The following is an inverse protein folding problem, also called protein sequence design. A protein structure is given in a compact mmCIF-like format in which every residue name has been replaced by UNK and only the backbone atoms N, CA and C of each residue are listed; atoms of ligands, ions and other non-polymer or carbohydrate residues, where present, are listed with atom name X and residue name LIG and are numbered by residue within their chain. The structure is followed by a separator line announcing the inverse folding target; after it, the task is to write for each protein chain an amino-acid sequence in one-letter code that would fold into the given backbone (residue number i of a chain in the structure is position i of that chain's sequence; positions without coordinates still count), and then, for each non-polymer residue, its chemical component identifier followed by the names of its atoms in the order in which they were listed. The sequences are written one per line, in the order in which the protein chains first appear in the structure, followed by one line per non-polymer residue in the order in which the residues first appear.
data_IF_409445716977
#
_entry.id   IF_409445716977
#
_cell.length_a   1.000
_cell.length_b   1.000
_cell.length_c   1.000
_cell.angle_alpha   90.00
_cell.angle_beta   90.00
_cell.angle_gamma   90.00
#
_symmetry.space_group_name_H-M   'P 1'
#
loop_
_entity.id
_entity.type
_entity.pdbx_description
1 polymer ?
#
# COMPACT_ATOMS: atom_id res chain seq x y z
N UNK A 1 4.02 -9.18 33.05
CA UNK A 1 3.88 -10.42 32.64
C UNK A 1 2.94 -9.99 31.68
N UNK A 2 3.04 -10.70 30.07
CA UNK A 2 2.06 -10.49 29.07
C UNK A 2 0.61 -11.73 29.15
N UNK A 3 -0.50 -11.07 29.12
CA UNK A 3 -1.70 -12.26 29.35
C UNK A 3 -1.42 -12.86 28.42
N UNK A 4 -2.27 -14.21 29.11
CA UNK A 4 -1.99 -15.03 28.15
C UNK A 4 -3.64 -15.18 26.99
N UNK A 5 -3.67 -15.88 26.31
CA UNK A 5 -4.64 -16.00 24.89
C UNK A 5 -6.28 -15.37 25.53
N UNK A 6 -6.45 -16.56 26.46
CA UNK A 6 -7.61 -16.66 27.28
C UNK A 6 -7.92 -15.57 28.00
N UNK A 7 -6.79 -14.77 28.68
CA UNK A 7 -6.83 -13.43 29.45
C UNK A 7 -7.09 -12.24 28.35
N UNK A 8 -7.27 -11.99 26.80
CA UNK A 8 -7.08 -11.23 25.93
C UNK A 8 -8.50 -10.93 26.02
N UNK A 9 -8.89 -9.96 26.24
CA UNK A 9 -10.21 -9.81 25.45
C UNK A 9 -10.51 -8.33 24.44
N UNK A 10 -11.37 -7.78 24.19
CA UNK A 10 -11.51 -7.15 22.84
C UNK A 10 -10.84 -5.39 23.21
N UNK A 11 -10.47 -5.15 24.59
CA UNK A 11 -10.07 -4.33 25.18
C UNK A 11 -8.49 -4.30 24.65
N UNK A 12 -7.62 -5.43 24.65
CA UNK A 12 -5.82 -5.89 25.34
C UNK A 12 -5.47 -5.06 24.25
N UNK A 13 -5.56 -4.53 22.85
CA UNK A 13 -5.52 -3.83 22.50
C UNK A 13 -6.07 -1.99 22.10
N UNK A 14 -6.65 -1.65 22.75
CA UNK A 14 -7.12 -0.14 22.83
C UNK A 14 -6.09 0.40 23.12
N UNK A 15 -5.80 1.31 22.11
CA UNK A 15 -5.03 2.59 22.57
C UNK A 15 -5.57 3.79 23.08
N UNK A 16 -5.25 4.49 24.00
CA UNK A 16 -5.63 5.64 24.34
C UNK A 16 -5.09 6.93 23.22
N UNK A 17 -6.56 7.57 22.43
CA UNK A 17 -5.90 8.39 21.34
C UNK A 17 -6.93 9.55 22.02
N UNK A 18 -7.41 9.49 23.09
CA UNK A 18 -8.54 11.12 23.56
C UNK A 18 -8.05 12.23 22.91
N UNK A 19 -6.38 12.50 23.71
CA UNK A 19 -6.10 13.87 23.45
C UNK A 19 -5.44 14.27 21.76
N UNK A 20 -5.45 13.43 20.59
CA UNK A 20 -4.96 12.97 19.55
C UNK A 20 -6.33 12.14 18.70
N UNK A 21 -7.09 12.66 18.39
CA UNK A 21 -8.25 12.11 17.72
C UNK A 21 -8.15 11.82 16.25
N UNK A 22 -8.34 10.73 15.51
CA UNK A 22 -7.86 10.70 13.74
C UNK A 22 -9.05 11.72 13.38
N UNK A 23 -7.96 12.29 12.23
CA UNK A 23 -8.48 13.21 11.14
C UNK A 23 -9.81 12.47 10.73
N UNK A 24 -11.02 13.53 11.01
CA UNK A 24 -12.50 12.88 10.54
C UNK A 24 -13.39 12.55 12.47
N UNK A 25 -12.87 12.61 13.47
CA UNK A 25 -13.57 12.70 14.03
C UNK A 25 -13.06 14.18 14.90
N UNK A 26 -14.08 14.82 15.78
CA UNK A 26 -14.26 16.32 16.03
C UNK A 26 -14.37 16.28 17.46
N UNK A 27 -14.83 15.18 18.27
CA UNK A 27 -14.79 14.81 19.68
C UNK A 27 -14.71 14.05 20.11
N UNK A 28 -14.22 13.40 21.33
CA UNK A 28 -14.18 12.20 22.00
C UNK A 28 -15.97 11.76 22.18
N UNK A 29 -16.57 12.61 22.50
CA UNK A 29 -18.26 11.95 22.34
C UNK A 29 -18.57 11.99 21.00
N UNK A 30 -18.10 12.24 19.74
CA UNK A 30 -18.21 11.58 18.10
C UNK A 30 -17.51 10.02 18.46
N UNK A 31 -16.03 10.01 18.89
CA UNK A 31 -15.60 8.74 18.88
C UNK A 31 -16.29 7.99 19.63
N UNK A 32 -16.80 8.74 20.64
CA UNK A 32 -17.27 7.20 21.63
C UNK A 32 -18.47 6.94 21.52
N UNK A 33 -19.78 7.81 21.56
CA UNK A 33 -20.79 7.77 21.57
C UNK A 33 -21.67 7.80 20.65
N UNK A 34 -21.20 9.25 19.41
CA UNK A 34 -21.99 9.08 18.51
C UNK A 34 -20.91 9.53 16.86
N UNK A 35 -20.05 8.31 16.87
CA UNK A 35 -19.57 8.15 15.54
C UNK A 35 -20.48 8.77 13.97
N UNK A 36 -19.60 9.45 13.27
CA UNK A 36 -20.10 9.55 12.33
C UNK A 36 -20.38 7.92 11.34
N UNK A 37 -21.43 7.89 10.60
CA UNK A 37 -22.01 7.15 10.07
C UNK A 37 -21.58 7.04 8.48
N UNK A 38 -21.07 5.65 7.81
CA UNK A 38 -20.67 5.93 6.52
C UNK A 38 -21.93 6.44 6.15
N UNK A 39 -20.94 7.19 4.66
CA UNK A 39 -22.68 7.85 3.91
C UNK A 39 -23.24 6.61 2.78
N UNK A 40 -24.75 6.74 2.45
CA UNK A 40 -25.27 5.99 1.75
C UNK A 40 -24.58 6.11 0.12
N UNK A 41 -24.67 4.86 0.00
CA UNK A 41 -23.73 5.52 -1.79
C UNK A 41 -25.22 6.69 -2.83
N UNK A 42 -24.61 7.70 -3.12
CA UNK A 42 -24.94 8.39 -4.03
C UNK A 42 -25.83 8.09 -5.35
N UNK A 43 -26.37 8.13 -5.26
CA UNK A 43 -28.00 8.44 -6.91
C UNK A 43 -27.06 8.59 -8.18
N UNK A 44 -26.66 7.67 -8.92
CA UNK A 44 -26.05 7.82 -10.30
C UNK A 44 -27.20 9.08 -10.85
N UNK A 45 -26.56 10.12 -11.00
CA UNK A 45 -27.02 11.42 -12.22
C UNK A 45 -27.29 11.10 -13.97
N UNK A 46 -26.55 10.00 -13.99
CA UNK A 46 -26.55 9.64 -15.42
C UNK A 46 -25.65 8.10 -15.51
N UNK A 47 -25.56 7.81 -16.82
CA UNK A 47 -24.73 6.90 -16.99
C UNK A 47 -23.01 7.16 -17.14
N UNK A 48 -22.46 6.24 -16.52
CA UNK A 48 -21.03 6.20 -16.40
C UNK A 48 -20.42 6.73 -17.83
N UNK A 49 -19.94 7.86 -18.58
CA UNK A 49 -18.93 7.89 -19.67
C UNK A 49 -18.04 6.70 -19.55
N UNK A 50 -17.75 5.88 -20.37
CA UNK A 50 -16.85 4.86 -20.63
C UNK A 50 -15.65 5.97 -21.02
N UNK A 51 -13.72 5.30 -21.02
CA UNK A 51 -13.04 5.42 -21.44
C UNK A 51 -13.27 5.71 -23.14
N UNK A 52 -12.63 6.80 -23.43
CA UNK A 52 -12.47 6.95 -24.91
C UNK A 52 -12.23 5.84 -25.51
N UNK A 53 -12.15 5.74 -26.90
CA UNK A 53 -11.50 4.63 -27.84
C UNK A 53 -10.23 5.05 -28.00
N UNK A 54 -8.94 3.78 -28.14
CA UNK A 54 -7.34 3.84 -28.21
C UNK A 54 -7.45 5.28 -28.96
N UNK A 55 -8.08 4.96 -30.63
CA UNK A 55 -7.48 5.91 -31.24
C UNK A 55 -7.56 7.64 -31.33
N UNK A 56 -8.51 7.61 -29.90
CA UNK A 56 -9.01 9.19 -29.45
C UNK A 56 -7.61 9.19 -28.15
N UNK A 57 -7.31 8.62 -27.45
CA UNK A 57 -6.38 8.91 -26.44
C UNK A 57 -5.29 9.22 -26.82
N UNK A 58 -4.93 11.08 -26.93
CA UNK A 58 -3.55 11.79 -27.21
C UNK A 58 -3.29 12.44 -26.30
N UNK A 59 -2.46 12.75 -26.08
CA UNK A 59 -1.35 14.00 -25.16
C UNK A 59 -1.92 13.66 -23.72
N UNK A 60 -2.27 14.51 -23.04
CA UNK A 60 -3.04 14.55 -21.25
C UNK A 60 -4.79 14.06 -21.67
N UNK A 61 -4.90 13.21 -22.17
CA UNK A 61 -6.21 12.77 -22.19
C UNK A 61 -6.83 11.95 -20.85
N UNK A 62 -5.99 11.79 -20.82
CA UNK A 62 -6.73 11.37 -19.09
C UNK A 62 -7.31 12.07 -18.05
N UNK A 63 -6.59 13.50 -18.15
CA UNK A 63 -6.71 14.52 -17.37
C UNK A 63 -8.01 15.15 -18.07
N UNK A 64 -8.24 15.06 -19.61
CA UNK A 64 -9.50 16.05 -19.84
C UNK A 64 -10.53 14.51 -19.40
N UNK A 65 -10.27 13.43 -19.55
CA UNK A 65 -11.46 13.01 -19.18
C UNK A 65 -12.38 12.49 -17.64
N UNK A 66 -11.30 12.79 -16.93
CA UNK A 66 -11.39 13.18 -15.56
C UNK A 66 -12.40 14.39 -15.25
N UNK A 67 -11.75 15.20 -15.86
CA UNK A 67 -12.53 16.49 -16.46
C UNK A 67 -13.74 16.22 -16.21
N UNK A 68 -14.40 15.59 -17.06
CA UNK A 68 -15.89 14.82 -17.39
C UNK A 68 -16.79 14.17 -16.57
N UNK A 69 -15.50 13.98 -15.38
CA UNK A 69 -16.39 12.63 -14.34
C UNK A 69 -17.02 13.62 -13.24
N UNK A 70 -18.11 13.09 -12.54
CA UNK A 70 -18.81 13.64 -11.84
C UNK A 70 -17.86 13.05 -10.15
N UNK A 71 -17.05 13.27 -9.40
CA UNK A 71 -16.15 12.64 -8.51
C UNK A 71 -17.48 12.30 -7.38
N UNK A 72 -18.05 12.49 -6.92
CA UNK A 72 -19.69 12.85 -6.44
C UNK A 72 -20.42 10.89 -6.36
N UNK A 73 -20.81 11.07 -7.51
CA UNK A 73 -21.34 9.81 -8.22
C UNK A 73 -20.85 8.79 -9.13
N UNK A 74 -19.63 8.99 -9.82
CA UNK A 74 -18.89 8.51 -10.68
C UNK A 74 -17.24 8.14 -10.24
N UNK A 75 -16.62 8.64 -9.07
CA UNK A 75 -15.88 7.75 -8.42
C UNK A 75 -15.17 6.56 -8.65
N UNK A 76 -16.04 5.67 -8.72
CA UNK A 76 -15.80 3.92 -8.57
C UNK A 76 -14.72 4.15 -10.34
N UNK A 77 -15.27 4.92 -11.36
CA UNK A 77 -15.00 5.36 -12.62
C UNK A 77 -13.38 5.46 -12.91
N UNK A 78 -13.43 6.68 -11.82
CA UNK A 78 -12.37 8.02 -11.52
C UNK A 78 -10.67 6.77 -10.99
N UNK A 79 -11.25 6.05 -9.79
CA UNK A 79 -10.14 5.05 -9.27
C UNK A 79 -10.08 4.24 -10.44
N UNK A 80 -10.92 3.93 -11.39
CA UNK A 80 -10.74 3.10 -11.75
C UNK A 80 -9.52 3.40 -12.95
N UNK A 81 -9.72 4.31 -13.66
CA UNK A 81 -8.87 5.24 -14.78
C UNK A 81 -7.32 5.66 -13.67
N UNK A 82 -7.72 6.28 -12.65
CA UNK A 82 -6.08 6.40 -11.97
C UNK A 82 -5.65 4.83 -11.63
N UNK A 83 -6.01 3.88 -11.15
CA UNK A 83 -5.15 2.86 -10.68
C UNK A 83 -4.53 2.22 -12.31
N UNK A 84 -5.49 2.24 -12.98
CA UNK A 84 -5.52 1.15 -14.38
C UNK A 84 -4.03 2.12 -15.08
N UNK A 85 -4.48 3.35 -15.69
CA UNK A 85 -3.31 3.58 -16.31
C UNK A 85 -2.06 4.41 -15.74
N UNK A 86 -2.64 5.15 -14.08
CA UNK A 86 -1.27 5.63 -13.60
C UNK A 86 -0.54 4.77 -12.80
N UNK A 87 -0.86 3.22 -12.15
CA UNK A 87 -0.04 2.67 -11.44
C UNK A 87 0.69 1.58 -12.12
N UNK A 88 1.71 1.03 -11.66
CA UNK A 88 2.60 -0.40 -11.98
C UNK A 88 3.08 -1.35 -11.01
N UNK A 89 3.15 -2.52 -11.48
CA UNK A 89 3.53 -3.59 -10.55
C UNK A 89 4.72 -3.77 -9.69
N UNK A 90 5.37 -2.56 -10.16
CA UNK A 90 6.61 -2.34 -8.67
C UNK A 90 6.09 -0.99 -8.15
N UNK A 91 5.60 -0.08 -8.62
CA UNK A 91 4.91 0.97 -7.36
C UNK A 91 3.69 0.54 -6.82
N UNK A 92 3.26 -0.27 -7.03
CA UNK A 92 2.19 -0.95 -6.34
C UNK A 92 2.47 -2.34 -5.21
N UNK A 93 3.91 -3.03 -5.24
CA UNK A 93 4.70 -3.56 -4.68
C UNK A 93 4.60 -2.62 -3.22
N UNK A 94 5.78 -1.55 -3.81
CA UNK A 94 6.53 -0.86 -2.95
C UNK A 94 5.18 0.06 -2.11
N UNK A 95 4.06 0.75 -2.67
CA UNK A 95 2.79 0.90 -1.70
C UNK A 95 2.31 0.19 -0.84
N UNK A 96 2.11 -1.48 -1.15
CA UNK A 96 2.27 -2.33 -0.51
C UNK A 96 2.90 -2.69 0.61
N UNK A 97 4.09 -2.59 0.71
CA UNK A 97 4.85 -3.08 1.72
C UNK A 97 5.03 -1.90 2.50
N UNK A 98 5.20 -0.74 2.01
CA UNK A 98 4.89 0.60 2.94
C UNK A 98 3.62 0.57 3.73
N UNK A 99 2.28 0.00 3.06
CA UNK A 99 1.57 0.13 3.61
C UNK A 99 1.37 -0.91 4.73
N UNK A 100 1.82 -2.16 4.46
CA UNK A 100 1.69 -3.04 5.73
C UNK A 100 2.74 -2.77 6.87
N UNK A 101 3.68 -2.02 6.49
CA UNK A 101 4.73 -1.99 7.48
C UNK A 101 4.43 -0.36 8.33
N UNK A 102 3.06 0.70 8.29
CA UNK A 102 2.54 0.99 8.57
C UNK A 102 1.63 0.25 9.57
N UNK A 103 0.70 -0.62 9.09
CA UNK A 103 -0.03 -1.32 9.85
C UNK A 103 0.50 -1.94 10.86
N UNK A 104 1.46 -2.69 10.94
CA UNK A 104 1.88 -3.48 12.15
C UNK A 104 2.82 -2.53 12.97
N UNK A 105 2.93 -1.17 13.03
CA UNK A 105 3.34 -0.88 13.65
C UNK A 105 2.62 -0.43 15.45
N UNK A 106 1.07 -1.13 14.45
CA UNK A 106 0.59 -1.19 15.98
C UNK A 106 0.52 -2.42 17.04
N UNK A 107 0.16 -2.64 17.79
CA UNK A 107 0.27 -4.06 19.07
C UNK A 107 -0.82 -4.66 17.96
N UNK A 108 -2.08 -4.36 17.44
CA UNK A 108 -3.13 -5.15 16.79
C UNK A 108 -2.90 -5.56 15.63
N UNK A 109 -2.07 -4.84 14.79
CA UNK A 109 -1.87 -5.27 13.59
C UNK A 109 -0.64 -5.97 13.38
N UNK A 110 0.33 -5.74 14.37
CA UNK A 110 1.98 -6.81 14.69
C UNK A 110 1.35 -8.15 15.07
N UNK A 111 0.85 -8.27 16.13
CA UNK A 111 -0.24 -9.42 16.61
C UNK A 111 -1.02 -10.51 15.87
N UNK A 112 -1.50 -9.79 14.69
CA UNK A 112 -2.43 -10.30 13.71
C UNK A 112 -1.75 -10.79 12.29
N UNK A 113 -0.64 -10.15 11.79
CA UNK A 113 0.43 -10.59 10.94
C UNK A 113 0.65 -11.57 11.04
N UNK A 114 1.45 -11.42 12.66
CA UNK A 114 2.35 -12.58 12.69
C UNK A 114 1.64 -13.72 13.54
N UNK A 115 0.44 -14.03 13.88
CA UNK A 115 0.12 -14.97 13.81
C UNK A 115 -0.82 -15.58 12.65
N UNK A 116 -1.05 -14.77 11.51
CA UNK A 116 -0.73 -15.73 10.30
C UNK A 116 0.01 -16.48 9.90
N UNK A 117 1.20 -15.76 10.00
CA UNK A 117 2.78 -16.07 9.39
C UNK A 117 2.63 -16.31 7.97
N UNK A 118 1.82 -15.71 7.16
CA UNK A 118 1.63 -15.84 5.87
C UNK A 118 2.62 -14.98 5.20
N UNK A 119 2.66 -13.91 5.72
CA UNK A 119 4.04 -12.81 5.27
C UNK A 119 5.45 -12.96 5.40
N UNK A 120 6.10 -14.29 6.21
CA UNK A 120 6.84 -14.81 6.71
C UNK A 120 6.74 -16.11 5.60
N UNK A 121 6.12 -17.17 5.65
CA UNK A 121 5.91 -18.49 4.78
C UNK A 121 5.47 -18.28 3.19
N UNK A 122 4.98 -17.20 2.82
CA UNK A 122 4.05 -16.94 1.45
C UNK A 122 3.38 -15.75 1.32
N UNK A 123 4.75 -14.90 1.22
CA UNK A 123 5.33 -13.71 0.74
C UNK A 123 4.23 -13.28 -0.01
N UNK A 124 5.47 -13.79 -1.26
CA UNK A 124 4.67 -13.48 -2.68
C UNK A 124 2.77 -13.93 -2.90
N UNK A 125 2.87 -15.27 -2.40
CA UNK A 125 1.40 -15.44 -2.56
C UNK A 125 0.23 -14.25 -1.90
N UNK A 126 0.18 -14.17 -0.46
CA UNK A 126 -0.15 -13.15 -0.14
C UNK A 126 -0.39 -11.78 -0.22
N UNK A 127 0.37 -10.86 -0.78
CA UNK A 127 0.54 -10.21 -2.09
C UNK A 127 0.22 -10.40 -3.06
N UNK A 128 0.27 -11.27 -3.91
CA UNK A 128 -0.79 -11.38 -4.73
C UNK A 128 -2.62 -11.57 -4.73
N UNK A 129 -2.79 -12.26 -4.08
CA UNK A 129 -4.37 -12.66 -2.97
C UNK A 129 -4.81 -11.27 -2.71
N UNK A 130 -3.76 -10.06 -1.86
CA UNK A 130 -3.89 -8.99 -1.41
C UNK A 130 -4.77 -8.33 -2.73
N UNK A 131 -3.85 -7.92 -3.57
CA UNK A 131 -3.60 -7.36 -4.82
C UNK A 131 -4.54 -7.61 -5.95
N UNK A 132 -5.24 -9.07 -5.72
CA UNK A 132 -6.29 -9.61 -6.41
C UNK A 132 -7.88 -8.90 -6.12
N UNK A 133 -8.28 -8.92 -4.73
CA UNK A 133 -8.92 -8.86 -3.78
C UNK A 133 -9.11 -6.68 -4.10
N UNK A 134 -7.78 -5.99 -4.00
CA UNK A 134 -7.97 -4.74 -3.67
C UNK A 134 -8.09 -3.97 -5.38
N UNK A 135 -7.56 -4.85 -6.35
CA UNK A 135 -7.83 -4.66 -7.71
C UNK A 135 -9.74 -4.73 -8.43
N UNK A 136 -9.89 -5.84 -7.84
CA UNK A 136 -11.37 -6.03 -8.00
C UNK A 136 -11.98 -5.21 -7.93
N UNK A 137 -11.99 -4.71 -6.11
CA UNK A 137 -12.51 -3.41 -5.86
C UNK A 137 -12.24 -2.53 -6.60
N UNK A 138 -11.39 -2.11 -7.32
CA UNK A 138 -11.06 -0.79 -7.94
C UNK A 138 -11.62 -1.11 -9.70
N UNK A 139 -11.55 -2.35 -10.31
CA UNK A 139 -12.24 -2.38 -11.34
C UNK A 139 -13.60 -2.32 -11.57
N UNK A 140 -14.05 -3.31 -10.67
CA UNK A 140 -16.09 -3.49 -10.61
C UNK A 140 -16.57 -2.27 -10.48
N UNK A 141 -15.98 -1.65 -9.15
CA UNK A 141 -16.27 -0.82 -8.54
C UNK A 141 -16.89 -1.23 -6.84
N UNK A 142 -16.58 -0.12 -6.14
CA UNK A 142 -17.20 -0.32 -4.70
C UNK A 142 -18.32 -1.06 -4.49
N UNK A 143 -19.70 -0.44 -5.22
CA UNK A 143 -20.98 -1.04 -5.23
C UNK A 143 -20.87 -2.68 -5.39
N UNK A 144 -19.91 -2.87 -6.64
CA UNK A 144 -20.65 -4.00 -7.32
C UNK A 144 -20.66 -5.43 -6.80
N UNK A 145 -21.66 -6.22 -7.24
CA UNK A 145 -21.98 -7.63 -6.65
C UNK A 145 -20.49 -8.95 -6.76
N UNK A 146 -19.63 -8.13 -7.55
CA UNK A 146 -18.30 -8.88 -7.04
C UNK A 146 -17.33 -8.27 -6.35
N UNK A 147 -17.32 -7.21 -6.17
CA UNK A 147 -16.64 -6.70 -5.04
C UNK A 147 -17.58 -7.09 -3.70
N UNK A 148 -18.61 -6.90 -3.30
CA UNK A 148 -19.15 -7.52 -2.60
C UNK A 148 -18.74 -8.80 -1.67
N UNK A 149 -18.68 -9.93 -2.89
CA UNK A 149 -18.62 -10.93 -2.65
C UNK A 149 -17.27 -11.08 -2.15
N UNK A 150 -15.85 -10.62 -2.86
CA UNK A 150 -14.93 -10.37 -2.50
C UNK A 150 -14.76 -9.64 -1.04
N UNK A 151 -15.23 -8.76 -0.87
CA UNK A 151 -15.25 -8.07 0.86
C UNK A 151 -15.95 -8.92 1.61
N UNK A 152 -17.00 -10.14 1.54
CA UNK A 152 -17.07 -10.81 2.72
C UNK A 152 -16.00 -11.87 2.69
N UNK A 153 -15.48 -12.50 1.42
CA UNK A 153 -14.03 -12.80 1.49
C UNK A 153 -13.01 -12.59 2.55
N UNK A 154 -12.61 -11.03 2.42
CA UNK A 154 -12.09 -10.43 3.59
C UNK A 154 -12.92 -10.54 4.92
N UNK A 155 -13.83 -10.45 5.24
CA UNK A 155 -14.96 -10.46 6.32
C UNK A 155 -14.21 -12.03 6.75
N UNK A 156 -14.48 -12.85 6.42
CA UNK A 156 -14.60 -14.20 7.14
C UNK A 156 -13.03 -14.76 7.27
N UNK A 157 -11.50 -13.37 6.31
CA UNK A 157 -10.54 -13.94 6.56
C UNK A 157 -10.25 -13.36 8.16
N UNK A 158 -10.43 -12.04 8.14
CA UNK A 158 -10.70 -10.83 9.51
C UNK A 158 -11.23 -12.02 10.66
N UNK A 159 -12.45 -12.24 10.54
CA UNK A 159 -13.45 -13.71 11.53
C UNK A 159 -12.53 -14.02 12.34
N UNK A 160 -11.30 -14.92 11.05
CA UNK A 160 -11.00 -16.19 11.46
C UNK A 160 -9.45 -15.48 12.20
N UNK A 161 -8.65 -14.56 12.11
CA UNK A 161 -7.59 -13.76 12.74
C UNK A 161 -8.25 -13.41 14.37
N UNK A 162 -9.56 -12.99 14.19
CA UNK A 162 -10.10 -12.19 15.98
C UNK A 162 -10.08 -13.67 16.87
N UNK A 163 -10.38 -15.06 16.55
CA UNK A 163 -10.65 -15.87 17.56
C UNK A 163 -9.06 -16.29 18.30
N UNK A 164 -7.70 -15.82 17.69
CA UNK A 164 -6.67 -15.94 17.84
C UNK A 164 -5.82 -14.90 18.35
N UNK A 165 -6.53 -14.05 17.99
CA UNK A 165 -5.81 -12.83 18.32
C UNK A 165 -7.00 -11.44 18.83
N UNK A 166 -7.64 -11.94 19.94
CA UNK A 166 -9.03 -10.88 20.15
C UNK A 166 -8.73 -9.50 20.69
N UNK A 167 -9.40 -8.58 20.15
CA UNK A 167 -9.14 -6.90 19.94
C UNK A 167 -8.25 -6.71 18.66
N UNK A 168 -7.85 -7.35 17.87
CA UNK A 168 -7.73 -7.02 16.56
C UNK A 168 -8.54 -6.19 15.57
N UNK A 169 -8.35 -5.66 14.97
CA UNK A 169 -9.30 -4.64 14.02
C UNK A 169 -10.73 -4.72 14.53
N UNK A 170 -10.42 -4.04 16.09
CA UNK A 170 -11.59 -3.45 17.02
C UNK A 170 -12.11 -2.57 16.62
N UNK A 171 -11.41 -1.14 16.46
CA UNK A 171 -11.54 -0.08 15.97
C UNK A 171 -11.07 0.64 14.72
N UNK A 172 -12.30 1.06 14.19
CA UNK A 172 -12.12 1.49 12.52
C UNK A 172 -10.96 2.03 11.85
N UNK A 173 -10.17 2.86 12.40
CA UNK A 173 -8.85 3.34 11.96
C UNK A 173 -7.85 2.73 12.11
N UNK A 174 -7.92 1.20 12.38
CA UNK A 174 -7.05 0.26 12.29
C UNK A 174 -7.09 -0.15 10.28
N UNK A 175 -8.34 -0.66 10.62
CA UNK A 175 -8.72 -0.93 8.96
C UNK A 175 -8.78 0.13 7.65
N UNK A 176 -8.57 1.60 8.25
CA UNK A 176 -8.97 2.53 7.78
C UNK A 176 -7.53 2.51 6.81
N UNK A 177 -6.54 2.68 7.62
CA UNK A 177 -4.95 2.80 7.34
C UNK A 177 -4.67 2.40 5.93
N UNK A 178 -4.98 0.92 5.98
CA UNK A 178 -4.89 0.12 4.89
C UNK A 178 -4.90 0.71 3.28
N UNK A 179 -7.13 1.60 3.50
CA UNK A 179 -7.30 2.11 2.12
C UNK A 179 -6.90 3.42 1.64
N UNK A 180 -6.65 4.37 3.34
CA UNK A 180 -5.63 5.68 3.01
C UNK A 180 -4.46 5.50 2.56
N UNK A 181 -3.73 4.24 2.65
CA UNK A 181 -2.14 4.18 2.42
C UNK A 181 -2.03 4.15 0.54
N UNK A 182 -3.24 2.99 -0.06
CA UNK A 182 -3.43 3.15 -1.38
C UNK A 182 -3.83 4.78 -2.35
N UNK A 183 -4.86 5.35 -1.30
CA UNK A 183 -5.13 6.47 -1.49
C UNK A 183 -3.71 7.47 -1.75
N UNK A 184 -3.28 7.88 -0.49
CA UNK A 184 -1.91 8.68 -0.75
C UNK A 184 -0.46 7.94 -0.77
N UNK A 185 -0.09 6.98 -0.82
CA UNK A 185 1.30 6.93 -1.18
C UNK A 185 1.99 7.36 -2.29
N UNK A 186 1.50 7.96 -3.21
CA UNK A 186 2.24 7.89 -4.35
C UNK A 186 1.74 10.14 -4.07
N UNK A 187 1.28 10.16 -3.49
CA UNK A 187 0.90 11.94 -3.08
C UNK A 187 2.42 12.04 -2.22
N UNK A 188 2.62 10.91 -1.19
CA UNK A 188 3.46 10.77 -0.36
C UNK A 188 5.05 10.55 -0.90
N UNK A 189 4.73 9.86 -2.04
CA UNK A 189 6.25 9.71 -2.36
C UNK A 189 6.41 11.51 -3.44
N UNK A 190 5.49 11.77 -4.05
CA UNK A 190 5.85 13.18 -4.73
C UNK A 190 6.13 14.48 -4.16
N UNK A 191 5.91 14.06 -2.46
CA UNK A 191 6.20 15.19 -1.36
C UNK A 191 7.67 14.89 -0.90
N UNK A 192 7.61 13.35 -1.00
CA UNK A 192 9.02 13.33 -0.20
C UNK A 192 10.25 13.72 -1.01
N UNK A 193 10.48 13.23 -2.66
CA UNK A 193 11.27 13.57 -3.19
C UNK A 193 11.25 15.27 -4.13
N UNK A 194 10.19 15.90 -3.63
CA UNK A 194 9.58 17.33 -4.46
C UNK A 194 9.46 17.34 -5.73
N UNK A 195 8.68 16.37 -6.52
CA UNK A 195 8.12 16.32 -7.78
C UNK A 195 7.38 17.35 -8.37
N UNK A 196 7.30 17.68 -9.35
CA UNK A 196 6.95 18.65 -10.04
C UNK A 196 5.72 19.23 -9.56
N UNK A 197 4.34 18.07 -9.96
CA UNK A 197 3.33 17.80 -9.42
C UNK A 197 2.94 16.74 -8.25
N UNK A 198 2.98 17.68 -7.17
CA UNK A 198 2.85 17.07 -5.51
C UNK A 198 1.35 16.26 -5.70
N UNK A 199 0.26 17.15 -5.94
CA UNK A 199 -1.18 16.65 -5.51
C UNK A 199 -1.76 15.58 -6.73
N UNK A 200 -2.40 14.91 -6.88
CA UNK A 200 -3.03 14.48 -7.73
C UNK A 200 -4.40 14.95 -8.36
N UNK A 201 -4.75 14.52 -9.34
CA UNK A 201 -6.38 15.56 -10.25
C UNK A 201 -7.79 15.61 -9.14
N UNK A 202 -7.63 16.72 -9.31
CA UNK A 202 -9.15 17.05 -8.16
C UNK A 202 -9.93 16.52 -8.55
N UNK A 203 -10.76 15.71 -9.48
CA UNK A 203 -11.59 14.53 -9.04
C UNK A 203 -11.24 13.33 -8.48
N UNK A 204 -9.72 13.25 -8.77
CA UNK A 204 -9.14 12.13 -7.80
C UNK A 204 -9.02 12.08 -6.50
N UNK A 205 -8.89 13.32 -6.00
CA UNK A 205 -8.66 14.08 -4.75
C UNK A 205 -10.31 13.46 -3.40
N UNK A 206 -11.01 14.35 -4.58
CA UNK A 206 -12.12 13.93 -4.22
C UNK A 206 -13.12 12.35 -4.47
N UNK A 207 -12.36 11.47 -5.56
CA UNK A 207 -13.32 10.07 -5.56
C UNK A 207 -12.66 9.52 -4.45
N UNK A 208 -11.27 9.13 -3.81
CA UNK A 208 -10.59 8.84 -2.89
C UNK A 208 -11.39 8.51 -1.78
N UNK A 209 -11.98 9.67 -1.05
CA UNK A 209 -12.97 9.89 0.56
C UNK A 209 -13.94 9.11 -0.07
N UNK A 210 -14.75 9.16 -1.09
CA UNK A 210 -16.19 8.75 -1.64
C UNK A 210 -15.65 6.91 -1.64
N UNK A 211 -14.85 6.58 -2.66
CA UNK A 211 -14.66 5.31 -3.08
C UNK A 211 -13.91 4.11 -1.60
N UNK A 212 -12.94 5.11 -0.89
CA UNK A 212 -13.03 4.25 0.53
C UNK A 212 -13.53 4.19 1.82
N UNK A 213 -14.32 5.19 1.68
CA UNK A 213 -16.12 5.32 2.48
C UNK A 213 -16.55 3.69 2.33
N UNK A 214 -16.82 3.78 0.76
CA UNK A 214 -18.11 3.13 0.41
C UNK A 214 -17.08 1.01 0.59
N UNK A 215 -16.08 1.28 0.20
CA UNK A 215 -15.34 0.04 0.88
C UNK A 215 -15.26 -0.17 2.29
N UNK A 216 -14.96 0.84 3.32
CA UNK A 216 -14.41 0.47 4.38
C UNK A 216 -15.87 0.11 4.60
N UNK A 217 -17.25 0.82 4.62
CA UNK A 217 -18.54 0.48 5.12
C UNK A 217 -18.80 -0.83 4.86
N UNK A 218 -18.45 -1.80 3.97
CA UNK A 218 -18.50 -3.16 3.74
C UNK A 218 -17.22 -4.09 4.64
N UNK A 219 -16.40 -3.66 5.13
CA UNK A 219 -15.26 -4.19 6.23
C UNK A 219 -15.96 -4.11 7.42
N UNK A 220 -16.08 -5.47 8.12
CA UNK A 220 -16.77 -5.18 9.71
C UNK A 220 -15.30 -5.20 10.71
N UNK A 221 -15.25 -4.61 11.65
CA UNK A 221 -14.41 -4.73 12.76
C UNK A 221 -15.09 -5.70 14.14
N UNK A 222 -14.35 -6.27 14.61
CA UNK A 222 -14.84 -7.12 15.99
C UNK A 222 -15.16 -6.11 16.85
N UNK A 223 -17.04 -6.45 17.38
CA UNK A 223 -16.96 -8.33 17.29
C UNK A 223 -17.92 -8.25 15.89
N UNK A 224 -18.30 -9.65 15.16
CA UNK A 224 -18.95 -10.01 13.88
C UNK A 224 -19.81 -9.91 13.76
N UNK A 225 -20.79 -8.88 14.65
CA UNK A 225 -22.47 -8.74 14.65
C UNK A 225 -22.77 -7.67 14.31
N UNK A 226 -21.92 -6.94 12.89
CA UNK A 226 -22.07 -6.13 12.05
C UNK A 226 -22.13 -4.55 12.86
N UNK A 227 -22.28 -4.45 14.34
CA UNK A 227 -22.40 -3.27 14.87
C UNK A 227 -21.56 -2.65 14.72
N UNK A 228 -20.64 -2.68 13.93
CA UNK A 228 -19.45 -1.35 13.50
C UNK A 228 -19.00 -1.78 12.10
N UNK A 229 -18.38 -0.61 11.42
CA UNK A 229 -17.19 -1.00 10.15
C UNK A 229 -16.32 -0.16 10.45
N UNK A 230 -15.58 -0.62 9.29
CA UNK A 230 -14.58 0.30 9.10
C UNK A 230 -14.51 1.71 8.43
N UNK A 231 -15.73 1.64 7.91
CA UNK A 231 -16.11 3.18 7.49
C UNK A 231 -16.82 4.20 8.21
N UNK A 232 -16.95 3.80 9.53
CA UNK A 232 -16.94 4.71 10.58
C UNK A 232 -15.97 5.87 11.39
N UNK A 233 -16.36 6.84 10.90
CA UNK A 233 -15.41 8.24 10.84
C UNK A 233 -14.67 8.13 10.08
N UNK A 234 -14.74 7.26 8.77
CA UNK A 234 -13.92 7.37 7.70
C UNK A 234 -13.31 9.27 6.90
N UNK A 235 -12.22 9.18 6.68
CA UNK A 235 -12.21 10.75 5.57
C UNK A 235 -12.97 10.86 4.78
N UNK A 236 -13.42 12.12 4.72
CA UNK A 236 -14.25 12.64 3.94
C UNK A 236 -13.96 13.53 2.79
N UNK A 237 -12.94 14.28 3.28
CA UNK A 237 -12.39 15.25 2.06
C UNK A 237 -10.73 14.47 2.15
N UNK A 238 -10.24 14.80 0.54
CA UNK A 238 -8.42 14.88 0.54
C UNK A 238 -7.55 15.29 2.05
N UNK A 239 -7.94 16.52 2.41
CA UNK A 239 -6.75 16.95 3.42
C UNK A 239 -7.13 16.30 4.94
N UNK A 240 -8.45 15.40 5.15
CA UNK A 240 -8.71 14.55 6.15
C UNK A 240 -7.58 13.31 6.01
N UNK A 241 -7.92 12.63 4.38
CA UNK A 241 -7.14 11.59 3.92
C UNK A 241 -5.69 11.68 4.12
N UNK A 242 -5.21 12.83 4.03
CA UNK A 242 -3.79 13.33 4.16
C UNK A 242 -3.18 13.54 5.47
N UNK A 243 -4.53 14.16 6.86
CA UNK A 243 -3.90 14.57 7.82
C UNK A 243 -4.20 13.19 8.42
N UNK A 244 -5.13 12.26 8.44
CA UNK A 244 -4.63 10.61 8.95
C UNK A 244 -3.67 9.93 8.52
N UNK A 245 -3.30 9.99 7.06
CA UNK A 245 -2.16 9.37 6.99
C UNK A 245 -0.98 9.61 7.67
N UNK A 246 -0.88 11.13 7.69
CA UNK A 246 0.23 11.95 8.94
C UNK A 246 0.33 12.00 10.10
N UNK A 247 -1.37 11.56 10.52
CA UNK A 247 -1.81 11.50 12.13
C UNK A 247 -1.07 9.32 12.55
N UNK A 248 -1.24 8.91 11.71
CA UNK A 248 -1.06 7.32 11.96
C UNK A 248 0.13 7.45 11.96
N UNK A 249 1.50 8.08 11.38
CA UNK A 249 2.67 7.92 11.84
C UNK A 249 2.95 8.49 12.86
N UNK A 250 2.21 9.64 13.20
CA UNK A 250 2.63 9.87 14.64
C UNK A 250 1.93 9.83 15.95
N UNK A 251 1.39 8.38 16.12
CA UNK A 251 0.77 8.11 16.94
C UNK A 251 2.38 7.13 18.34
N UNK A 252 2.22 7.62 19.40
CA UNK A 252 3.50 7.45 19.93
C UNK A 252 3.23 5.83 20.62
N UNK A 253 3.36 5.04 19.17
CA UNK A 253 3.39 3.75 20.02
C UNK A 253 4.27 3.06 21.02
N UNK A 254 5.43 3.69 21.27
CA UNK A 254 6.36 3.42 22.31
C UNK A 254 5.37 2.94 23.63
N UNK A 255 4.53 4.35 23.71
CA UNK A 255 3.49 4.06 25.19
C UNK A 255 2.55 2.71 25.22
N UNK A 256 2.15 1.94 24.15
CA UNK A 256 1.19 1.25 23.81
C UNK A 256 1.76 -0.30 23.42
N UNK A 257 3.38 -0.44 23.09
CA UNK A 257 4.19 -1.65 22.77
C UNK A 257 4.71 -2.04 23.55
N UNK A 258 4.62 -3.88 23.77
CA UNK A 258 5.79 -4.07 24.32
C UNK A 258 6.63 -4.65 24.19
N UNK A 259 7.94 -5.36 24.84
CA UNK A 259 8.95 -5.95 23.87
C UNK A 259 8.31 -7.20 22.76
N UNK A 260 7.06 -7.73 23.27
CA UNK A 260 7.03 -8.87 22.07
C UNK A 260 6.36 -8.52 21.46
N UNK A 261 5.73 -7.23 21.06
CA UNK A 261 4.68 -7.04 20.20
C UNK A 261 5.70 -5.70 18.65
N UNK A 262 6.71 -5.31 19.72
CA UNK A 262 7.71 -4.87 19.08
C UNK A 262 8.90 -5.56 18.02
N UNK A 263 9.30 -6.70 18.79
CA UNK A 263 9.71 -7.79 17.92
C UNK A 263 8.91 -8.20 16.69
N UNK A 264 7.72 -8.42 17.22
CA UNK A 264 6.12 -8.59 15.77
C UNK A 264 6.50 -7.99 14.87
N UNK A 265 6.22 -6.34 15.39
CA UNK A 265 6.51 -5.52 14.02
C UNK A 265 7.65 -5.56 13.62
N UNK A 266 8.87 -5.52 13.78
CA UNK A 266 9.89 -6.19 13.42
C UNK A 266 9.93 -6.67 12.25
N UNK A 267 9.91 -8.15 13.33
CA UNK A 267 9.98 -9.33 12.25
C UNK A 267 9.31 -9.44 10.97
N UNK A 268 7.60 -8.99 10.80
CA UNK A 268 6.93 -8.14 10.42
C UNK A 268 7.29 -7.42 8.70
N UNK A 269 7.33 -6.40 9.32
CA UNK A 269 8.24 -5.41 8.61
C UNK A 269 9.46 -5.97 7.55
N UNK A 270 10.43 -6.82 8.00
CA UNK A 270 11.45 -7.80 7.56
C UNK A 270 11.15 -8.10 6.36
N UNK A 271 10.10 -9.52 6.77
CA UNK A 271 9.40 -9.81 5.71
C UNK A 271 8.70 -9.67 4.54
N UNK A 272 8.21 -8.09 4.62
CA UNK A 272 7.33 -7.36 3.39
C UNK A 272 9.01 -6.82 2.84
N UNK A 273 9.90 -6.03 3.24
CA UNK A 273 11.06 -5.79 3.06
C UNK A 273 11.37 -6.44 2.13
N UNK A 274 11.95 -8.18 2.44
CA UNK A 274 12.19 -9.18 2.04
C UNK A 274 11.45 -9.37 0.60
N UNK A 275 10.27 -10.06 1.42
CA UNK A 275 9.06 -9.80 -0.15
C UNK A 275 9.47 -9.09 -1.52
N UNK A 276 9.18 -7.64 -1.14
CA UNK A 276 9.83 -7.07 -2.16
C UNK A 276 10.84 -6.99 -2.71
N UNK A 277 12.09 -7.26 -2.10
CA UNK A 277 13.37 -7.24 -2.65
C UNK A 277 13.63 -8.15 -3.29
N UNK A 278 12.96 -9.72 -3.02
CA UNK A 278 13.20 -10.90 -3.90
C UNK A 278 12.39 -10.26 -4.88
N UNK A 279 10.82 -9.86 -5.35
CA UNK A 279 10.42 -10.31 -6.37
C UNK A 279 10.88 -9.51 -7.36
N UNK A 280 11.62 -7.98 -7.09
CA UNK A 280 12.28 -6.94 -8.14
C UNK A 280 13.77 -6.79 -8.10
N UNK A 281 14.48 -7.36 -7.54
CA UNK A 281 15.67 -7.72 -7.69
C UNK A 281 16.57 -9.09 -7.52
N UNK A 282 17.50 -9.51 -8.42
CA UNK A 282 18.09 -10.25 -8.65
C UNK A 282 18.65 -10.60 -7.30
N UNK A 283 19.49 -11.75 -6.40
CA UNK A 283 19.90 -11.97 -5.24
C UNK A 283 20.63 -11.06 -4.96
N UNK A 284 22.05 -10.74 -5.32
CA UNK A 284 23.20 -9.90 -5.12
C UNK A 284 22.96 -8.32 -5.36
N UNK A 285 21.49 -7.84 -5.47
CA UNK A 285 21.05 -6.62 -5.72
C UNK A 285 19.51 -6.58 -4.57
N UNK A 286 19.33 -7.43 -3.66
CA UNK A 286 18.37 -7.85 -2.97
C UNK A 286 18.71 -6.32 -1.78
N UNK A 287 19.96 -6.14 -1.53
CA UNK A 287 20.29 -5.28 -0.39
C UNK A 287 20.11 -4.10 -0.94
N UNK A 288 19.87 -3.48 -2.46
CA UNK A 288 19.41 -2.09 -3.17
C UNK A 288 17.96 -2.50 -2.72
N UNK A 289 17.22 -3.61 -2.85
CA UNK A 289 15.73 -3.56 -2.70
C UNK A 289 15.35 -2.95 -1.46
N UNK A 290 16.37 -3.24 -0.25
CA UNK A 290 15.87 -3.19 0.70
C UNK A 290 15.88 -1.56 1.24
N UNK A 291 17.48 -1.36 0.22
CA UNK A 291 17.19 0.82 0.31
C UNK A 291 16.11 1.47 -0.11
N UNK A 292 15.71 0.81 -1.20
CA UNK A 292 13.82 1.15 -2.11
C UNK A 292 12.91 1.41 -1.18
N UNK A 293 12.77 0.29 -0.53
CA UNK A 293 11.42 -0.03 0.68
C UNK A 293 11.80 1.06 2.03
N UNK A 294 13.24 1.19 2.35
CA UNK A 294 13.27 2.16 3.53
C UNK A 294 13.43 3.43 3.23
N UNK A 295 13.98 3.72 2.01
CA UNK A 295 13.52 4.77 1.80
C UNK A 295 12.06 5.88 1.41
N UNK A 296 11.30 4.96 1.20
CA UNK A 296 9.75 4.90 0.93
C UNK A 296 8.97 4.67 2.35
N UNK A 297 9.37 4.55 3.62
CA UNK A 297 9.27 4.78 4.80
C UNK A 297 9.47 5.42 5.52
N UNK A 298 8.73 6.29 6.03
CA UNK A 298 8.24 7.29 7.24
C UNK A 298 9.63 7.12 7.87
N UNK A 299 10.23 7.83 8.74
CA UNK A 299 11.47 7.32 9.50
C UNK A 299 10.99 7.25 11.14
N UNK A 300 9.78 8.12 11.62
CA UNK A 300 8.89 7.59 12.92
C UNK A 300 8.49 5.76 12.78
N UNK A 301 8.05 5.63 11.56
CA UNK A 301 7.91 3.93 11.65
C UNK A 301 9.04 3.39 11.09
N UNK A 302 10.21 3.76 10.34
CA UNK A 302 11.72 3.04 10.70
C UNK A 302 11.86 2.67 11.88
N UNK A 303 12.00 3.59 12.56
CA UNK A 303 12.90 3.61 13.78
C UNK A 303 11.73 2.31 15.19
N UNK A 304 10.46 2.79 14.66
CA UNK A 304 9.57 1.65 15.92
C UNK A 304 9.38 0.54 15.39
N UNK A 305 9.63 0.22 14.42
CA UNK A 305 9.76 -0.96 13.72
C UNK A 305 11.15 -1.77 14.05
N UNK A 306 12.09 -0.63 13.99
CA UNK A 306 13.44 -1.20 14.06
C UNK A 306 14.22 -1.59 13.11
N UNK A 307 13.82 -1.42 12.09
CA UNK A 307 14.19 -1.68 10.28
C UNK A 307 15.45 -0.95 10.06
N UNK A 308 15.88 -0.26 10.47
CA UNK A 308 16.90 1.04 10.56
C UNK A 308 16.56 1.67 9.59
N UNK A 309 17.29 2.48 8.82
CA UNK A 309 17.90 3.24 7.85
C UNK A 309 18.53 2.82 6.59
N UNK A 310 18.08 3.35 5.24
CA UNK A 310 18.83 3.86 4.37
C UNK A 310 20.11 4.31 4.48
N UNK A 311 20.60 3.77 3.52
CA UNK A 311 22.30 4.66 3.74
C UNK A 311 21.95 5.68 3.14
N UNK A 312 22.61 6.91 3.24
CA UNK A 312 22.51 8.77 2.63
C UNK A 312 22.39 8.65 1.28
N UNK A 313 23.11 8.19 1.02
CA UNK A 313 23.86 8.34 -0.06
C UNK A 313 23.03 7.23 -1.18
N UNK A 314 22.65 6.44 -0.83
CA UNK A 314 22.04 5.19 -1.47
C UNK A 314 20.26 5.84 -1.56
N UNK A 315 19.77 6.61 -0.03
CA UNK A 315 18.44 7.60 -0.25
C UNK A 315 18.70 8.49 -1.30
N UNK A 316 19.43 9.14 -1.45
CA UNK A 316 19.71 10.41 -2.14
C UNK A 316 19.80 9.42 -3.71
N UNK A 317 20.48 8.92 -4.07
CA UNK A 317 20.35 8.27 -5.27
C UNK A 317 18.83 7.95 -5.44
N UNK A 318 18.13 6.86 -4.43
CA UNK A 318 16.80 6.61 -5.15
C UNK A 318 15.87 7.56 -4.88
N UNK A 319 15.68 8.57 -4.22
CA UNK A 319 14.85 9.30 -4.15
C UNK A 319 14.98 10.46 -5.60
N UNK A 320 16.37 10.95 -6.19
CA UNK A 320 16.31 11.31 -7.48
C UNK A 320 16.12 10.44 -8.61
N UNK A 321 16.50 9.12 -8.60
CA UNK A 321 15.24 8.42 -9.39
C UNK A 321 13.51 8.36 -9.34
N UNK A 322 13.31 8.31 -7.89
CA UNK A 322 11.65 8.31 -8.21
C UNK A 322 11.59 10.02 -8.33
N UNK A 323 12.14 10.92 -8.18
CA UNK A 323 11.71 12.19 -8.85
C UNK A 323 11.53 12.46 -10.20
N UNK A 324 12.85 11.88 -10.99
CA UNK A 324 13.08 11.35 -12.37
C UNK A 324 11.92 11.05 -12.99
N UNK A 325 11.60 9.86 -12.18
CA UNK A 325 10.68 8.76 -12.71
C UNK A 325 9.09 9.67 -13.28
N UNK A 326 8.53 10.34 -11.71
CA UNK A 326 7.70 10.93 -11.51
C UNK A 326 7.34 12.27 -12.17
N UNK A 327 7.95 13.72 -12.60
CA UNK A 327 8.52 14.35 -13.35
C UNK A 327 8.66 14.10 -15.14
N UNK A 328 8.98 12.94 -15.61
CA UNK A 328 9.20 12.46 -17.04
C UNK A 328 7.42 11.65 -17.16
N UNK A 329 7.03 11.21 -15.95
CA UNK A 329 5.57 10.62 -16.36
C UNK A 329 4.31 12.19 -16.31
N UNK A 330 4.85 12.99 -15.50
CA UNK A 330 4.33 14.15 -15.59
C UNK A 330 4.43 15.05 -17.15
N UNK A 331 5.42 14.58 -17.44
CA UNK A 331 5.75 15.65 -19.03
C UNK A 331 5.57 14.25 -20.22
N UNK A 332 5.43 13.45 -20.28
CA UNK A 332 4.41 12.40 -21.73
C UNK A 332 3.62 12.39 -21.62
N UNK A 333 2.94 12.15 -22.79
CA UNK A 333 1.79 11.81 -23.21
C UNK A 333 1.13 10.82 -22.01
N UNK A 334 -0.03 10.78 -22.22
CA UNK A 334 -0.70 10.17 -21.45
C UNK A 334 -0.36 8.20 -21.68
N UNK A 335 -0.55 7.14 -21.14
CA UNK A 335 -0.57 6.15 -21.90
C UNK A 335 -1.83 5.99 -22.48
N UNK A 336 -1.94 5.30 -23.46
CA UNK A 336 -2.95 4.77 -24.61
C UNK A 336 -3.91 3.60 -24.16
N UNK A 337 -3.12 2.82 -23.30
CA UNK A 337 -3.54 1.41 -22.37
C UNK A 337 -3.66 1.04 -21.28
N UNK A 338 -4.14 0.85 -20.81
CA UNK A 338 -4.08 0.64 -19.37
C UNK A 338 -3.00 -0.29 -18.80
N UNK A 339 -2.09 -0.02 -19.30
CA UNK A 339 -0.75 -1.21 -18.88
C UNK A 339 -1.24 -1.96 -17.73
N UNK A 340 -1.11 -1.18 -16.70
CA UNK A 340 -1.98 -2.74 -15.19
C UNK A 340 -2.97 -3.14 -15.55
N UNK A 341 -3.56 -3.08 -16.39
CA UNK A 341 -5.03 -3.35 -16.42
C UNK A 341 -4.76 -5.32 -17.61
N UNK A 342 -3.63 -5.19 -18.29
CA UNK A 342 -3.16 -6.58 -18.46
C UNK A 342 -2.69 -7.32 -17.45
N UNK A 343 -1.89 -6.45 -16.97
CA UNK A 343 -0.80 -7.55 -15.58
C UNK A 343 -2.10 -7.99 -14.70
N UNK A 344 -3.16 -7.71 -14.56
CA UNK A 344 -4.10 -7.70 -13.94
C UNK A 344 -5.01 -8.71 -14.12
N UNK A 345 -4.93 -8.85 -15.30
CA UNK A 345 -6.01 -9.90 -16.47
C UNK A 345 -5.22 -11.28 -15.85
N UNK A 346 -4.08 -11.16 -16.83
CA UNK A 346 -3.03 -12.20 -16.19
C UNK A 346 -2.69 -12.72 -15.74
N UNK A 347 -2.94 -12.20 -14.14
CA UNK A 347 -2.95 -12.70 -12.64
C UNK A 347 -4.05 -13.45 -12.38
N UNK A 348 -5.06 -13.23 -13.19
CA UNK A 348 -6.50 -13.97 -12.47
C UNK A 348 -6.42 -15.24 -12.90
N UNK A 349 -5.46 -15.82 -13.61
CA UNK A 349 -5.28 -17.09 -14.36
C UNK A 349 -4.13 -18.27 -13.60
N UNK A 350 -3.39 -17.42 -12.10
CA UNK A 350 -2.32 -18.04 -11.60
C UNK A 350 -2.58 -18.53 -9.91
N UNK A 351 -2.01 -19.85 -10.31
CA UNK A 351 -2.04 -20.42 -9.26
C UNK A 351 -1.64 -19.46 -8.06
N UNK A 352 -1.57 -18.88 -7.23
CA UNK A 352 -1.16 -18.18 -6.09
C UNK A 352 -0.16 -19.18 -4.90
N UNK A 353 -1.07 -20.42 -4.84
CA UNK A 353 -0.37 -21.74 -4.19
C UNK A 353 1.50 -22.01 -4.28
N UNK A 354 1.95 -21.34 -5.29
CA UNK A 354 3.13 -21.68 -6.50
C UNK A 354 3.89 -21.15 -6.78
N UNK A 355 3.28 -19.37 -6.49
CA UNK A 355 4.01 -18.26 -6.58
C UNK A 355 5.34 -18.42 -6.00
N UNK A 356 5.12 -18.85 -4.23
CA UNK A 356 6.76 -18.48 -3.81
C UNK A 356 7.66 -19.26 -4.52
N UNK A 357 7.34 -20.37 -4.78
CA UNK A 357 8.72 -21.47 -5.42
C UNK A 357 8.79 -21.34 -6.80
N UNK A 358 7.43 -20.20 -7.56
CA UNK A 358 7.97 -20.10 -9.06
C UNK A 358 8.82 -18.76 -8.76
N UNK A 359 8.51 -17.90 -7.76
CA UNK A 359 9.66 -16.78 -7.71
C UNK A 359 11.51 -17.13 -7.55
N UNK A 360 11.61 -18.14 -6.70
CA UNK A 360 12.94 -18.56 -6.21
C UNK A 360 13.24 -19.15 -7.55
N UNK A 361 12.56 -19.94 -8.18
CA UNK A 361 12.95 -20.83 -9.16
C UNK A 361 13.58 -19.85 -9.93
N UNK A 362 12.37 -18.88 -10.96
CA UNK A 362 12.87 -17.52 -11.77
C UNK A 362 14.46 -17.17 -11.41
N UNK A 363 14.11 -16.52 -9.95
CA UNK A 363 15.67 -15.77 -9.99
C UNK A 363 16.87 -16.55 -9.77
N UNK A 364 16.69 -17.82 -9.51
CA UNK A 364 17.75 -18.76 -9.66
C UNK A 364 18.10 -18.90 -10.99
N UNK A 365 17.50 -18.54 -12.23
CA UNK A 365 17.78 -19.10 -13.00
C UNK A 365 18.27 -17.73 -13.77
N UNK A 366 17.40 -16.26 -13.52
CA UNK A 366 18.13 -14.95 -14.25
C UNK A 366 19.28 -15.05 -13.06
N UNK A 367 19.48 -14.85 -11.93
CA UNK A 367 21.03 -14.59 -11.04
C UNK A 367 22.16 -15.11 -11.90
N UNK A 368 22.07 -16.34 -12.99
CA UNK A 368 23.32 -16.69 -13.07
C UNK A 368 23.50 -16.18 -14.65
N UNK A 369 22.39 -15.02 -15.43
CA UNK A 369 22.60 -14.29 -16.13
C UNK A 369 23.19 -12.71 -15.74
N UNK A 370 22.85 -12.23 -14.79
CA UNK A 370 23.35 -11.62 -13.56
C UNK A 370 24.75 -11.68 -13.26
N UNK A 371 25.22 -12.45 -13.00
CA UNK A 371 26.67 -12.59 -12.58
C UNK A 371 27.14 -12.71 -14.02
N UNK A 372 26.85 -13.10 -15.10
CA UNK A 372 27.84 -12.82 -16.40
C UNK A 372 27.66 -11.46 -16.55
N UNK A 373 26.52 -11.31 -16.41
CA UNK A 373 26.97 -9.51 -16.62
C UNK A 373 27.60 -9.14 -15.78
N UNK A 374 27.61 -8.98 -14.39
CA UNK A 374 27.87 -8.13 -13.86
C UNK A 374 29.65 -8.48 -13.72
N UNK A 375 29.60 -10.11 -13.72
CA UNK A 375 31.19 -10.03 -14.23
C UNK A 375 31.74 -9.66 -15.31
N UNK A 376 30.95 -9.97 -16.40
CA UNK A 376 31.59 -8.51 -17.49
C UNK A 376 31.78 -7.51 -17.31
N UNK A 377 30.73 -6.91 -16.30
CA UNK A 377 31.27 -5.28 -15.87
C UNK A 377 32.29 -4.70 -15.34
N UNK A 378 32.55 -6.05 -14.01
CA UNK A 378 34.02 -6.01 -13.55
C UNK A 378 35.32 -6.44 -14.27
N UNK A 379 35.11 -7.36 -15.44
CA UNK A 379 36.21 -7.42 -16.58
C UNK A 379 36.25 -6.42 -17.28
N UNK A 380 35.06 -5.52 -17.85
CA UNK A 380 35.55 -4.27 -18.72
C UNK A 380 35.66 -3.14 -18.02
N UNK A 381 35.29 -2.87 -16.67
CA UNK A 381 35.47 -2.08 -15.66
C UNK A 381 37.08 -2.35 -14.99
N UNK A 382 37.63 -3.36 -14.71
CA UNK A 382 38.61 -3.72 -14.89
C UNK A 382 39.96 -3.85 -15.66
N UNK A 383 39.29 -3.85 -16.66
CA UNK A 383 40.39 -4.32 -17.95
C UNK A 383 40.51 -2.68 -18.46
N UNK A 384 39.87 -1.68 -18.26
CA UNK A 384 39.71 -0.24 -18.48
C UNK A 384 39.87 0.79 -17.66
N UNK A 385 40.56 0.27 -16.27
CA UNK A 385 41.07 1.08 -14.84
C UNK A 385 42.43 0.29 -15.20
N UNK A 386 42.91 -1.05 -15.59
CA UNK A 386 44.54 -1.29 -15.54
C UNK A 386 44.88 -0.81 -17.37
N UNK A 387 43.99 -0.53 -18.28
CA UNK A 387 44.31 0.39 -19.15
C UNK A 387 44.77 1.72 -18.93
N UNK A 388 44.01 2.39 -18.10
CA UNK A 388 44.34 3.46 -17.84
C UNK A 388 45.08 3.57 -16.95
N UNK A 389 45.86 3.02 -16.08
CA UNK A 389 47.14 2.88 -14.99
C UNK A 389 48.42 2.65 -15.99
N UNK A 390 48.53 2.02 -17.25
CA UNK A 390 49.28 1.78 -18.16
C UNK A 390 49.60 3.00 -19.10
N UNK A 391 48.50 3.60 -19.10
CA UNK A 391 48.58 5.39 -19.85
C UNK A 391 49.39 6.33 -18.97
N UNK A 392 49.54 6.09 -17.77
CA UNK A 392 50.04 6.90 -16.62
C UNK A 392 51.22 6.32 -15.96
N UNK A 393 52.07 4.96 -16.91
CA UNK A 393 52.85 4.52 -16.84
C UNK A 393 54.06 4.49 -17.62
N UNK A 394 54.14 5.26 -18.58
CA UNK A 394 54.70 5.56 -19.91
C UNK A 394 55.32 6.92 -19.89
#
# INVERSE_FOLDING_TARGET
MTPSLLERDKLYYKLDITDNLPPGTDSIEQFEVSPRQPRPPPRPKRPVPEWPPEAERKGKWIWRYLDKLDPDTEYDQIIKTAIFFMANSFAFSAGYASTFIHLVQTPAGAAAVHHTAKAYRRGHQRFFETQDYFLDWMWYGSGSDVSRKRLESVNRIHASVWKNVPGAYSHPWEGEMAIIGAAYFETYLRKLVGARRTEPHPNVQRAWPEWGERVCAQLRTEPLDGSRSFGVNFPRTWAEVEGFYLWFQRIPMERYTDDETRRKAHDASDAFIRQFSVMWFPRRLQWFGRQVVLTVIPAPIREHNEIGHPNPVTETLIKFAIKVYLDTKDALPDPVRPDFSDEYHAAKGVNWKKTDVQTEAEWTRRDRITDAILLTIVLVGGMWALWQLRIFSV
#
